data_IF_583770995991
#
_entry.id   IF_583770995991
#
_cell.length_a   1.000
_cell.length_b   1.000
_cell.length_c   1.000
_cell.angle_alpha   90.00
_cell.angle_beta   90.00
_cell.angle_gamma   90.00
#
_symmetry.space_group_name_H-M   'P 1'
#
loop_
_entity.id
_entity.type
_entity.pdbx_description
1 polymer ?
#
# COMPACT_ATOMS: atom_id res chain seq x y z
N UNK A 1 -8.18 -7.27 46.27
CA UNK A 1 -8.65 -5.61 45.86
C UNK A 1 -7.62 -5.08 44.96
N UNK A 2 -7.26 -5.08 44.19
CA UNK A 2 -5.99 -4.19 43.73
C UNK A 2 -5.24 -5.47 42.12
N UNK A 3 -6.17 -4.57 41.37
CA UNK A 3 -4.84 -4.38 39.81
C UNK A 3 -6.59 -4.41 38.57
N UNK A 4 -7.34 -3.27 38.80
CA UNK A 4 -7.70 -2.81 37.57
C UNK A 4 -8.07 -1.42 36.84
N UNK A 5 -7.39 -0.52 37.91
CA UNK A 5 -6.79 0.80 37.77
C UNK A 5 -5.83 0.69 36.46
N UNK A 6 -4.86 -0.04 36.20
CA UNK A 6 -3.76 -0.10 35.24
C UNK A 6 -4.00 -0.47 33.63
N UNK A 7 -4.85 -0.93 33.78
CA UNK A 7 -5.60 -1.05 32.44
C UNK A 7 -6.10 -0.14 31.60
N UNK A 8 -7.12 1.08 32.47
CA UNK A 8 -7.89 1.74 31.31
C UNK A 8 -6.84 2.91 31.13
N UNK A 9 -5.23 3.63 31.56
CA UNK A 9 -4.45 4.27 31.83
C UNK A 9 -3.89 4.18 30.16
N UNK A 10 -3.58 3.09 29.85
CA UNK A 10 -2.54 3.16 28.85
C UNK A 10 -3.83 2.87 27.37
N UNK A 11 -5.09 2.47 27.35
CA UNK A 11 -5.88 2.61 26.76
C UNK A 11 -5.93 3.97 25.80
N UNK A 12 -6.13 5.15 27.18
CA UNK A 12 -6.75 6.26 26.80
C UNK A 12 -5.72 6.81 26.05
N UNK A 13 -4.64 7.04 26.18
CA UNK A 13 -2.93 7.26 25.60
C UNK A 13 -2.70 6.96 24.23
N UNK A 14 -3.02 5.53 24.04
CA UNK A 14 -3.05 5.22 22.89
C UNK A 14 -3.82 5.65 21.77
N UNK A 15 -5.40 6.10 22.13
CA UNK A 15 -5.96 6.56 21.11
C UNK A 15 -6.48 7.83 21.02
N UNK A 16 -5.74 9.06 22.15
CA UNK A 16 -5.49 10.35 21.61
C UNK A 16 -4.62 10.44 21.19
N UNK A 17 -3.21 9.79 20.77
CA UNK A 17 -2.27 9.77 19.82
C UNK A 17 -2.87 9.48 18.68
N UNK A 18 -3.41 8.78 17.93
CA UNK A 18 -3.61 7.87 16.93
C UNK A 18 -4.45 9.53 16.39
N UNK A 19 -5.16 9.31 17.14
CA UNK A 19 -6.75 10.32 16.82
C UNK A 19 -5.47 11.75 16.28
N UNK A 20 -4.62 12.47 16.88
CA UNK A 20 -4.19 13.77 17.11
C UNK A 20 -2.95 13.10 15.83
N UNK A 21 -2.54 12.20 15.31
CA UNK A 21 -1.92 11.97 14.23
C UNK A 21 -2.47 11.82 12.96
N UNK A 22 -4.10 11.17 12.83
CA UNK A 22 -4.76 11.19 11.86
C UNK A 22 -6.20 12.81 11.53
N UNK A 23 -6.05 13.45 12.57
CA UNK A 23 -6.27 15.09 12.56
C UNK A 23 -5.10 15.70 12.10
N UNK A 24 -3.94 15.67 12.24
CA UNK A 24 -2.97 16.33 11.77
C UNK A 24 -2.83 16.49 10.11
N UNK A 25 -3.09 14.86 9.94
CA UNK A 25 -3.09 14.30 8.53
C UNK A 25 -4.17 14.62 7.93
N UNK A 26 -4.89 14.72 7.97
CA UNK A 26 -6.36 15.26 7.00
C UNK A 26 -6.20 16.90 6.99
N UNK A 27 -5.79 17.50 7.86
CA UNK A 27 -5.47 19.03 7.81
C UNK A 27 -4.83 19.34 6.36
N UNK A 28 -3.00 18.30 6.43
CA UNK A 28 -2.38 19.18 5.50
C UNK A 28 -2.49 18.12 4.34
N UNK A 29 -2.77 17.35 4.13
CA UNK A 29 -3.61 16.41 2.77
C UNK A 29 -5.32 17.32 2.48
N UNK A 30 -5.85 18.22 3.09
CA UNK A 30 -6.78 18.99 3.04
C UNK A 30 -6.10 20.41 2.29
N UNK A 31 -5.15 20.62 2.87
CA UNK A 31 -4.50 21.87 2.29
C UNK A 31 -3.85 21.81 0.70
N UNK A 32 -3.50 20.54 0.84
CA UNK A 32 -2.67 19.95 -0.82
C UNK A 32 -3.77 19.62 -1.99
N UNK A 33 -4.96 19.45 -1.01
CA UNK A 33 -6.51 18.69 -2.01
C UNK A 33 -6.60 20.36 -2.64
N UNK A 34 -6.61 20.96 -1.39
CA UNK A 34 -7.50 22.64 -1.71
C UNK A 34 -6.77 23.34 -3.04
N UNK A 35 -5.10 22.98 -2.82
CA UNK A 35 -4.32 24.14 -3.42
C UNK A 35 -4.63 22.94 -4.98
N UNK A 36 -4.43 21.60 -5.41
CA UNK A 36 -4.50 21.04 -6.30
C UNK A 36 -6.07 20.94 -7.09
N UNK A 37 -7.25 21.09 -6.42
CA UNK A 37 -8.73 21.63 -6.78
C UNK A 37 -8.44 22.77 -7.17
N UNK A 38 -7.74 23.58 -6.93
CA UNK A 38 -7.86 25.46 -7.67
C UNK A 38 -7.20 25.34 -8.44
N UNK A 39 -6.12 24.22 -8.55
CA UNK A 39 -5.25 23.75 -9.89
C UNK A 39 -6.07 23.33 -11.37
N UNK A 40 -7.17 22.58 -10.84
CA UNK A 40 -7.38 21.54 -11.66
C UNK A 40 -8.81 22.56 -12.17
N UNK A 41 -9.43 23.53 -11.34
CA UNK A 41 -10.76 24.10 -11.81
C UNK A 41 -10.67 25.09 -12.80
N UNK A 42 -9.35 25.63 -13.23
CA UNK A 42 -8.66 26.27 -14.72
C UNK A 42 -8.43 25.63 -15.46
N UNK A 43 -8.39 24.47 -15.52
CA UNK A 43 -7.95 23.38 -16.46
C UNK A 43 -8.62 22.08 -16.74
N UNK A 44 -9.07 21.84 -18.25
CA UNK A 44 -9.44 20.69 -18.72
C UNK A 44 -8.96 19.85 -18.18
N UNK A 45 -9.50 18.71 -17.45
CA UNK A 45 -8.61 17.61 -16.46
C UNK A 45 -7.83 16.66 -18.36
N UNK A 46 -6.79 17.15 -18.14
CA UNK A 46 -6.01 15.98 -18.93
C UNK A 46 -5.37 14.86 -18.79
N UNK A 47 -6.03 13.76 -19.90
CA UNK A 47 -5.91 12.47 -18.84
C UNK A 47 -4.23 12.44 -18.62
N UNK A 48 -4.05 11.76 -17.63
CA UNK A 48 -2.47 12.07 -17.21
C UNK A 48 -1.74 11.49 -18.17
N UNK A 49 -0.60 11.82 -19.14
CA UNK A 49 0.10 11.18 -20.05
C UNK A 49 0.61 9.64 -19.51
N UNK A 50 0.49 8.57 -20.61
CA UNK A 50 0.74 7.51 -20.34
C UNK A 50 2.11 7.22 -20.41
N UNK A 51 2.67 8.00 -20.54
CA UNK A 51 4.86 7.91 -20.14
C UNK A 51 4.81 7.90 -18.58
N UNK A 52 3.35 8.55 -17.86
CA UNK A 52 4.27 7.75 -16.32
C UNK A 52 3.60 6.54 -15.93
N UNK A 53 3.38 5.98 -16.65
CA UNK A 53 2.85 4.20 -16.57
C UNK A 53 3.57 3.55 -17.77
N UNK A 54 4.21 1.97 -16.94
CA UNK A 54 4.37 1.22 -17.60
C UNK A 54 3.65 0.42 -18.27
N UNK A 55 3.88 0.14 -19.70
CA UNK A 55 3.32 -0.85 -20.26
C UNK A 55 2.97 -2.36 -19.48
N UNK A 56 2.02 -2.75 -19.00
CA UNK A 56 2.23 -3.93 -17.91
C UNK A 56 1.21 -5.11 -19.37
N UNK A 57 1.00 -4.59 -20.44
CA UNK A 57 0.61 -5.68 -21.18
C UNK A 57 1.08 -6.96 -21.53
N UNK A 58 2.76 -7.42 -22.15
CA UNK A 58 3.42 -8.28 -21.67
C UNK A 58 3.42 -8.88 -20.18
N UNK A 59 3.42 -8.00 -19.24
CA UNK A 59 3.21 -8.74 -17.89
C UNK A 59 2.15 -9.56 -17.86
N UNK A 60 0.95 -9.07 -18.28
CA UNK A 60 -0.13 -10.18 -18.19
C UNK A 60 -0.28 -11.27 -18.62
N UNK A 61 0.00 -11.01 -20.61
CA UNK A 61 0.53 -11.73 -21.15
C UNK A 61 1.36 -13.47 -20.78
N UNK A 62 2.33 -12.92 -20.01
CA UNK A 62 3.37 -13.91 -19.48
C UNK A 62 2.59 -14.11 -17.88
N UNK A 63 1.40 -13.75 -17.40
CA UNK A 63 1.31 -14.29 -16.50
C UNK A 63 -0.04 -15.02 -16.28
N UNK A 64 -0.61 -14.58 -17.45
CA UNK A 64 -1.81 -16.10 -17.67
C UNK A 64 -0.91 -17.08 -18.76
N UNK A 65 -0.02 -17.21 -19.64
CA UNK A 65 0.32 -18.09 -20.03
C UNK A 65 1.16 -19.05 -18.77
N UNK A 66 2.03 -18.01 -17.86
CA UNK A 66 2.60 -19.50 -16.83
C UNK A 66 1.55 -20.29 -15.81
N UNK A 67 0.59 -19.07 -15.81
CA UNK A 67 -0.68 -19.90 -14.96
C UNK A 67 -1.32 -20.67 -15.69
N UNK A 68 -1.84 -20.58 -16.88
CA UNK A 68 -2.77 -21.53 -17.27
C UNK A 68 -1.95 -23.01 -18.33
N UNK A 69 -0.47 -22.64 -18.90
CA UNK A 69 0.16 -23.59 -18.86
C UNK A 69 0.76 -24.31 -18.21
N UNK A 70 1.41 -23.74 -16.89
CA UNK A 70 1.78 -23.98 -15.32
C UNK A 70 0.71 -25.00 -14.50
N UNK A 71 -0.16 -24.68 -14.55
CA UNK A 71 -1.56 -25.46 -13.88
C UNK A 71 -1.69 -26.66 -14.77
N UNK A 72 -2.08 -26.72 -16.11
CA UNK A 72 -2.25 -27.97 -16.99
C UNK A 72 -1.26 -28.73 -17.24
N UNK A 73 0.16 -28.52 -17.24
CA UNK A 73 1.08 -29.12 -16.91
C UNK A 73 1.15 -29.66 -15.56
N UNK A 74 1.44 -28.99 -14.28
CA UNK A 74 0.97 -29.55 -13.78
C UNK A 74 -0.01 -30.77 -13.37
N UNK A 75 -1.14 -30.43 -13.73
CA UNK A 75 -2.77 -31.26 -13.14
C UNK A 75 -2.39 -32.61 -14.38
N UNK A 76 -1.86 -32.98 -15.47
CA UNK A 76 -1.22 -33.35 -16.26
C UNK A 76 -0.03 -34.39 -15.60
N UNK A 77 0.99 -33.94 -14.99
CA UNK A 77 1.73 -35.01 -13.87
C UNK A 77 1.25 -35.34 -12.91
N UNK A 78 0.17 -34.46 -12.58
CA UNK A 78 -0.35 -35.26 -11.18
C UNK A 78 -0.99 -36.60 -11.20
N UNK A 79 -2.11 -36.44 -12.26
CA UNK A 79 -3.09 -37.78 -12.80
C UNK A 79 -1.96 -38.97 -13.24
N UNK A 80 -1.11 -38.33 -14.18
CA UNK A 80 -0.40 -39.65 -14.53
C UNK A 80 0.52 -40.08 -13.40
N UNK A 81 1.24 -39.12 -12.73
CA UNK A 81 1.75 -39.84 -11.34
C UNK A 81 1.10 -40.15 -10.14
N UNK A 82 -0.72 -40.21 -9.98
CA UNK A 82 -1.21 -41.06 -9.23
C UNK A 82 -1.62 -42.46 -10.13
N UNK A 83 -1.70 -42.27 -11.27
CA UNK A 83 -2.61 -43.53 -12.25
C UNK A 83 -1.15 -44.62 -11.99
N UNK A 84 0.04 -43.81 -12.11
CA UNK A 84 1.21 -45.15 -11.88
C UNK A 84 1.37 -45.38 -10.67
N UNK A 85 1.21 -44.63 -9.85
CA UNK A 85 1.24 -44.89 -8.15
C UNK A 85 0.27 -45.81 -7.82
N UNK A 86 -1.29 -45.86 -8.24
CA UNK A 86 -2.24 -47.09 -7.92
C UNK A 86 -1.78 -48.31 -8.80
N UNK A 87 -1.08 -48.36 -9.70
CA UNK A 87 -1.12 -49.69 -10.42
C UNK A 87 0.17 -50.07 -9.61
N UNK A 88 1.19 -49.46 -9.10
CA UNK A 88 2.12 -50.08 -8.41
C UNK A 88 1.58 -50.78 -7.37
N UNK A 89 0.69 -50.28 -6.63
CA UNK A 89 0.10 -51.10 -5.58
C UNK A 89 -0.08 -52.17 -5.88
N UNK A 90 -0.58 -52.89 -7.40
CA UNK A 90 -0.99 -53.93 -7.69
C UNK A 90 -0.16 -55.12 -8.19
N UNK A 91 1.02 -54.81 -8.23
CA UNK A 91 2.18 -55.35 -8.50
C UNK A 91 3.52 -55.63 -7.62
N UNK A 92 3.97 -56.45 -8.04
CA UNK A 92 5.16 -57.31 -6.94
C UNK A 92 6.47 -56.12 -7.02
N UNK A 93 6.54 -55.81 -7.70
CA UNK A 93 7.99 -54.41 -7.64
C UNK A 93 7.62 -52.95 -7.14
N UNK A 94 6.80 -53.26 -6.53
CA UNK A 94 6.31 -51.48 -5.81
C UNK A 94 7.22 -50.21 -5.52
N UNK A 95 8.45 -50.75 -5.00
CA UNK A 95 9.25 -49.63 -4.58
C UNK A 95 9.58 -48.86 -6.10
N UNK A 96 9.71 -49.96 -7.30
CA UNK A 96 11.12 -49.29 -8.08
C UNK A 96 9.53 -48.20 -9.18
N UNK A 97 8.56 -48.72 -8.92
CA UNK A 97 7.11 -47.88 -9.59
C UNK A 97 6.66 -46.86 -9.15
N UNK A 98 6.59 -46.75 -7.56
CA UNK A 98 6.72 -45.56 -6.57
C UNK A 98 7.65 -44.44 -6.65
N UNK A 99 9.07 -44.85 -6.62
CA UNK A 99 10.18 -44.17 -6.83
C UNK A 99 10.13 -43.76 -8.15
N UNK A 100 10.09 -44.37 -9.98
CA UNK A 100 9.63 -43.58 -10.66
C UNK A 100 8.74 -42.65 -10.61
N UNK A 101 7.60 -42.54 -10.37
CA UNK A 101 6.21 -41.89 -10.07
C UNK A 101 6.46 -40.35 -9.35
N UNK A 102 7.06 -40.94 -8.89
CA UNK A 102 7.74 -39.42 -7.64
C UNK A 102 8.62 -39.06 -8.64
N UNK A 103 10.25 -39.85 -9.04
CA UNK A 103 10.87 -38.69 -9.98
C UNK A 103 10.37 -38.34 -11.07
N UNK A 104 9.46 -38.78 -11.98
CA UNK A 104 9.07 -38.63 -12.99
C UNK A 104 8.24 -37.55 -12.89
N UNK A 105 7.31 -37.63 -12.71
CA UNK A 105 5.75 -36.89 -12.48
C UNK A 105 5.82 -36.36 -11.08
N UNK A 106 5.60 -36.77 -9.62
CA UNK A 106 6.03 -35.74 -8.33
C UNK A 106 6.95 -34.58 -8.91
N UNK A 107 7.85 -34.43 -9.11
CA UNK A 107 8.89 -33.39 -9.21
C UNK A 107 8.55 -32.51 -10.48
N UNK A 108 8.10 -32.73 -11.73
CA UNK A 108 7.94 -31.93 -12.99
C UNK A 108 6.34 -31.28 -11.87
N UNK A 109 5.85 -31.88 -11.45
CA UNK A 109 4.45 -31.13 -10.87
C UNK A 109 4.64 -30.52 -9.61
N UNK A 110 5.18 -30.57 -9.38
CA UNK A 110 5.81 -29.81 -8.23
C UNK A 110 6.46 -28.60 -8.88
N UNK A 111 7.18 -28.88 -9.86
CA UNK A 111 8.12 -27.42 -10.35
C UNK A 111 6.41 -26.24 -11.25
N UNK A 112 5.68 -27.34 -12.31
CA UNK A 112 5.05 -26.57 -12.19
C UNK A 112 3.84 -25.48 -11.91
N UNK A 113 3.75 -26.05 -10.62
CA UNK A 113 3.15 -25.70 -9.57
C UNK A 113 3.23 -24.73 -9.44
N UNK A 114 4.43 -24.82 -8.61
CA UNK A 114 4.61 -23.21 -8.41
C UNK A 114 4.94 -22.45 -9.33
N UNK A 115 5.40 -22.45 -10.67
CA UNK A 115 5.53 -21.74 -11.93
C UNK A 115 3.51 -21.25 -11.79
N UNK A 116 3.01 -22.06 -12.00
CA UNK A 116 1.55 -21.55 -11.97
C UNK A 116 1.31 -20.63 -10.57
N UNK A 117 1.69 -20.62 -9.53
CA UNK A 117 1.13 -20.17 -8.72
C UNK A 117 2.36 -18.53 -8.51
N UNK A 118 3.56 -18.45 -9.25
CA UNK A 118 4.27 -17.26 -9.75
C UNK A 118 2.87 -16.86 -11.11
N UNK A 119 2.98 -17.16 -11.02
CA UNK A 119 1.61 -16.58 -12.49
C UNK A 119 0.31 -15.96 -12.03
N UNK A 120 -0.54 -16.78 -11.46
CA UNK A 120 -1.31 -15.96 -10.34
C UNK A 120 -1.15 -14.66 -9.83
N UNK A 121 0.45 -14.80 -8.84
CA UNK A 121 0.52 -13.98 -8.54
C UNK A 121 0.74 -12.17 -8.87
N UNK A 122 1.57 -12.55 -10.26
CA UNK A 122 1.75 -11.57 -11.21
C UNK A 122 0.42 -11.16 -11.59
N UNK A 123 -0.51 -11.80 -12.32
CA UNK A 123 -1.45 -11.44 -12.85
C UNK A 123 -2.41 -10.84 -11.21
N UNK A 124 -2.62 -10.96 -10.56
CA UNK A 124 -2.92 -10.37 -9.55
C UNK A 124 -2.10 -8.82 -9.07
N UNK A 125 -1.10 -8.87 -9.17
CA UNK A 125 -0.29 -7.77 -9.29
C UNK A 125 -0.95 -6.69 -10.38
N UNK A 126 -0.40 -7.05 -11.81
CA UNK A 126 -1.54 -6.05 -12.53
C UNK A 126 -2.97 -5.93 -12.52
N UNK A 127 -3.74 -6.51 -12.11
CA UNK A 127 -4.78 -6.48 -11.67
C UNK A 127 -5.18 -4.91 -10.67
N UNK A 128 -4.05 -4.90 -9.22
CA UNK A 128 -4.37 -4.25 -8.52
C UNK A 128 -3.50 -2.77 -9.41
N UNK A 129 -2.73 -3.00 -9.83
CA UNK A 129 -2.17 -1.61 -10.27
C UNK A 129 -2.82 -0.99 -11.36
N UNK A 130 -3.68 -1.81 -12.39
CA UNK A 130 -4.92 -1.37 -13.23
C UNK A 130 -6.04 -0.65 -12.63
N UNK A 131 -6.25 -1.35 -10.69
CA UNK A 131 -7.63 -0.59 -10.17
C UNK A 131 -6.63 0.99 -9.40
N UNK A 132 -5.57 0.72 -9.07
CA UNK A 132 -5.10 1.79 -8.66
C UNK A 132 -4.74 3.42 -9.73
N UNK A 133 -4.58 2.63 -10.92
CA UNK A 133 -4.60 3.73 -12.44
C UNK A 133 -5.99 4.51 -12.45
N UNK A 134 -6.78 3.24 -12.31
CA UNK A 134 -8.08 3.73 -12.43
C UNK A 134 -8.75 4.66 -11.21
N UNK A 135 -8.55 4.49 -9.66
CA UNK A 135 -8.81 5.59 -8.85
C UNK A 135 -7.92 6.46 -8.83
N UNK A 136 -6.87 7.14 -9.41
CA UNK A 136 -6.28 7.87 -9.90
C UNK A 136 -6.76 9.06 -11.00
N UNK A 137 -7.66 8.05 -11.45
CA UNK A 137 -8.40 8.72 -12.80
C UNK A 137 -7.95 10.22 -13.31
N UNK A 138 -6.57 10.10 -13.97
CA UNK A 138 -6.11 11.69 -14.31
C UNK A 138 -5.33 12.19 -13.61
N UNK A 139 -5.74 12.45 -11.93
CA UNK A 139 -5.18 13.18 -10.84
C UNK A 139 -3.16 12.51 -11.17
N UNK A 140 -2.64 13.64 -10.75
CA UNK A 140 -1.21 13.20 -10.17
C UNK A 140 -1.58 12.93 -8.81
N UNK A 141 -1.77 12.42 -7.83
CA UNK A 141 -1.94 12.28 -6.35
C UNK A 141 -3.07 11.66 -6.37
N UNK A 142 -2.84 10.60 -5.37
CA UNK A 142 -4.13 10.25 -4.32
C UNK A 142 -4.09 9.73 -3.23
N UNK A 143 -5.04 10.15 -2.27
CA UNK A 143 -5.06 9.53 -1.00
C UNK A 143 -5.02 7.74 -0.71
N UNK A 144 -3.86 7.29 0.01
CA UNK A 144 -3.72 5.82 0.12
C UNK A 144 -4.85 5.36 0.43
N UNK A 145 -6.14 5.80 1.39
CA UNK A 145 -7.39 5.63 1.66
C UNK A 145 -8.43 5.27 0.64
N UNK A 146 -8.56 6.09 -0.58
CA UNK A 146 -8.82 5.64 -1.79
C UNK A 146 -8.33 4.60 -1.91
N UNK A 147 -7.16 4.49 -2.02
CA UNK A 147 -6.34 2.73 -2.86
C UNK A 147 -6.94 1.34 -2.21
N UNK A 148 -6.81 1.54 -0.61
CA UNK A 148 -7.23 0.81 -0.13
C UNK A 148 -8.34 0.33 0.14
N UNK A 149 -9.02 1.36 -0.16
CA UNK A 149 -10.75 1.01 -0.38
C UNK A 149 -11.52 0.21 -1.82
N UNK A 150 -10.23 1.00 -2.87
CA UNK A 150 -10.48 0.13 -4.32
C UNK A 150 -9.72 -1.04 -4.57
N UNK A 151 -8.77 -1.28 -3.55
CA UNK A 151 -8.58 -2.81 -3.78
C UNK A 151 -9.10 -3.99 -2.34
N UNK A 152 -9.95 -3.28 -1.65
CA UNK A 152 -10.26 -3.73 -0.06
C UNK A 152 -8.78 -4.32 0.76
N UNK A 153 -8.05 -4.13 0.72
CA UNK A 153 -6.86 -4.42 1.24
C UNK A 153 -6.36 -3.70 2.39
N UNK A 154 -5.57 -4.00 3.37
CA UNK A 154 -5.40 -3.33 4.26
C UNK A 154 -4.00 -2.27 4.15
N UNK A 155 -3.92 -0.90 4.62
CA UNK A 155 -2.47 -0.20 4.37
C UNK A 155 -1.49 -0.47 4.47
N UNK A 156 -1.10 -1.21 5.16
CA UNK A 156 0.31 -2.15 4.93
C UNK A 156 0.42 -2.80 4.05
N UNK A 157 -0.64 -3.51 3.36
CA UNK A 157 -0.45 -3.76 2.14
C UNK A 157 -0.26 -3.23 1.15
N UNK A 158 -1.46 -2.17 1.10
CA UNK A 158 -0.96 -1.28 0.06
C UNK A 158 0.54 -0.83 0.00
N UNK A 159 0.73 0.06 0.49
CA UNK A 159 2.04 0.74 0.91
C UNK A 159 3.33 -0.40 0.13
N UNK A 160 3.28 -1.33 0.71
CA UNK A 160 4.13 -2.31 0.23
C UNK A 160 3.83 -3.13 -1.16
N UNK A 161 2.77 -2.84 -1.48
CA UNK A 161 2.46 -3.28 -3.39
C UNK A 161 2.31 -1.97 -4.13
N UNK A 162 2.54 -1.06 -3.66
CA UNK A 162 2.75 0.39 -4.28
C UNK A 162 4.73 0.55 -4.18
N UNK A 163 5.09 0.70 -3.18
CA UNK A 163 6.96 0.42 -2.95
C UNK A 163 7.27 -0.26 -3.97
N UNK A 164 7.29 -2.01 -4.19
CA UNK A 164 7.30 -3.15 -4.85
C UNK A 164 6.81 -2.19 -6.37
N UNK A 165 5.51 -1.73 -6.82
CA UNK A 165 5.10 -0.90 -8.42
C UNK A 165 6.30 0.16 -8.39
N UNK A 166 7.01 1.01 -7.42
CA UNK A 166 7.33 1.79 -7.76
C UNK A 166 9.15 1.19 -7.95
N UNK A 167 9.40 0.98 -7.34
CA UNK A 167 10.41 0.12 -7.79
C UNK A 167 10.99 -0.76 -8.57
N UNK A 168 10.15 -1.66 -8.79
CA UNK A 168 9.75 -2.04 -10.36
C UNK A 168 9.67 -1.12 -11.73
N UNK A 169 9.59 0.30 -11.59
CA UNK A 169 9.43 0.97 -12.35
C UNK A 169 7.50 1.01 -13.07
N UNK A 170 7.11 0.48 -12.85
CA UNK A 170 5.42 0.19 -13.16
C UNK A 170 4.96 1.63 -12.98
N UNK A 171 5.14 2.58 -12.07
CA UNK A 171 5.13 4.27 -11.77
C UNK A 171 6.63 4.56 -12.09
N UNK A 172 6.41 5.55 -13.07
CA UNK A 172 8.41 5.94 -13.83
C UNK A 172 8.21 6.97 -12.84
N UNK A 173 7.28 7.71 -11.67
CA UNK A 173 7.96 9.16 -11.41
C UNK A 173 7.07 8.83 -10.36
N UNK A 174 6.70 7.13 -10.24
CA UNK A 174 6.10 7.28 -8.42
C UNK A 174 6.64 7.46 -7.17
N UNK A 175 6.11 8.69 -6.03
CA UNK A 175 6.72 8.71 -5.05
C UNK A 175 5.40 8.86 -4.13
N UNK A 176 5.55 8.00 -3.03
CA UNK A 176 5.18 7.94 -1.54
C UNK A 176 5.61 9.05 -0.73
N UNK A 177 4.53 9.70 0.03
CA UNK A 177 5.30 10.55 1.47
C UNK A 177 5.56 9.84 2.39
N UNK A 178 6.65 10.49 3.19
CA UNK A 178 6.92 10.03 4.53
C UNK A 178 6.45 9.33 5.39
N UNK A 179 4.93 9.78 5.38
CA UNK A 179 4.25 9.38 6.18
C UNK A 179 3.14 8.13 5.58
N UNK A 180 3.45 7.56 3.88
CA UNK A 180 2.62 6.95 3.51
C UNK A 180 1.22 7.23 3.65
N UNK A 181 0.95 8.41 3.67
CA UNK A 181 -0.51 8.74 3.20
C UNK A 181 -1.45 9.24 2.25
N UNK A 182 0.14 9.38 0.80
CA UNK A 182 -0.31 9.75 -0.28
C UNK A 182 0.62 9.45 -1.55
N UNK A 183 -0.09 8.68 -2.34
CA UNK A 183 0.85 8.53 -3.64
C UNK A 183 0.74 9.37 -5.01
N UNK A 184 2.01 9.97 -5.05
CA UNK A 184 2.27 11.20 -6.11
C UNK A 184 2.73 10.46 -7.23
N UNK A 185 2.55 10.66 -8.45
CA UNK A 185 2.95 9.62 -10.08
C UNK A 185 4.10 10.89 -10.82
N UNK A 186 3.88 11.84 -10.36
CA UNK A 186 4.72 12.83 -11.04
C UNK A 186 6.19 13.34 -10.24
N UNK A 187 6.86 13.63 -10.48
CA UNK A 187 8.12 14.24 -9.75
C UNK A 187 7.82 15.84 -9.07
N UNK A 188 7.08 16.52 -10.36
CA UNK A 188 6.60 17.88 -10.05
C UNK A 188 5.64 17.76 -8.72
N UNK A 189 4.88 17.12 -9.05
CA UNK A 189 3.50 16.87 -7.68
C UNK A 189 4.54 16.33 -6.44
N UNK A 190 5.80 15.30 -6.37
CA UNK A 190 6.32 15.44 -5.07
C UNK A 190 6.94 16.42 -4.74
N UNK A 191 7.58 17.33 -5.28
CA UNK A 191 8.66 18.75 -5.31
C UNK A 191 7.31 19.46 -4.94
N UNK A 192 6.15 19.72 -5.39
CA UNK A 192 5.48 21.03 -4.75
C UNK A 192 4.62 20.21 -3.28
N UNK A 193 4.35 18.94 -3.54
CA UNK A 193 4.01 18.34 -2.08
C UNK A 193 4.88 18.96 -0.86
N UNK A 194 6.36 18.43 -1.14
CA UNK A 194 7.98 18.42 -0.48
C UNK A 194 7.73 20.06 0.17
N UNK A 195 8.04 21.27 -0.42
CA UNK A 195 7.79 22.52 -0.45
C UNK A 195 6.45 22.89 0.33
N UNK A 196 5.46 22.57 -0.43
CA UNK A 196 4.03 22.73 1.24
C UNK A 196 4.05 22.14 2.55
N UNK A 197 4.91 21.30 2.54
CA UNK A 197 5.51 20.45 4.30
C UNK A 197 6.54 21.05 4.57
N UNK A 198 7.65 22.00 4.17
CA UNK A 198 8.59 22.32 4.93
C UNK A 198 8.21 23.86 5.16
N UNK A 199 6.65 24.27 4.32
CA UNK A 199 6.09 25.56 4.81
C UNK A 199 5.69 25.54 5.80
N UNK A 200 4.78 24.37 5.73
CA UNK A 200 4.12 23.86 7.10
C UNK A 200 4.97 23.68 8.16
N UNK A 201 5.39 22.94 8.19
CA UNK A 201 6.45 22.96 9.11
C UNK A 201 7.32 23.86 10.00
N UNK A 202 7.82 24.77 9.09
CA UNK A 202 8.43 26.59 9.36
C UNK A 202 7.41 27.53 9.81
N UNK A 203 6.07 27.23 9.54
CA UNK A 203 4.84 28.27 10.06
C UNK A 203 4.64 27.23 11.34
N UNK A 204 4.50 26.37 11.58
CA UNK A 204 4.48 25.41 13.04
C UNK A 204 5.59 25.75 13.92
N UNK A 205 6.22 25.87 13.47
CA UNK A 205 7.81 26.10 14.20
C UNK A 205 7.53 27.71 14.85
N UNK A 206 6.90 28.49 14.26
CA UNK A 206 7.39 29.81 13.83
C UNK A 206 5.75 30.34 15.23
N UNK A 207 4.80 29.34 15.04
CA UNK A 207 3.81 29.80 15.91
C UNK A 207 3.70 29.14 17.28
N UNK A 208 4.36 28.21 17.50
CA UNK A 208 4.41 27.43 18.80
C UNK A 208 5.31 28.56 20.16
N UNK A 209 6.37 29.42 19.59
CA UNK A 209 6.73 30.06 20.61
C UNK A 209 5.91 31.56 21.10
N UNK A 210 5.22 31.96 19.82
CA UNK A 210 3.65 33.14 20.17
C UNK A 210 3.20 32.51 20.86
N UNK A 211 2.46 31.19 20.99
CA UNK A 211 1.40 31.16 21.79
C UNK A 211 1.82 30.63 22.77
N UNK A 212 2.96 29.93 23.41
CA UNK A 212 3.76 29.86 24.09
C UNK A 212 4.12 31.32 24.87
N UNK A 213 3.74 32.46 24.67
CA UNK A 213 4.07 33.82 25.14
C UNK A 213 2.99 34.01 25.48
N UNK A 214 1.80 34.33 24.59
CA UNK A 214 0.37 34.33 24.65
C UNK A 214 -0.37 33.72 26.07
N UNK A 215 0.08 32.48 26.31
CA UNK A 215 -0.29 31.97 27.51
C UNK A 215 0.21 31.97 28.51
N UNK A 216 1.74 32.13 28.69
CA UNK A 216 2.53 32.79 29.68
C UNK A 216 2.00 33.86 30.05
N UNK A 217 1.82 35.30 29.46
CA UNK A 217 1.21 36.05 29.13
C UNK A 217 -0.19 36.09 30.21
N UNK A 218 -0.81 35.53 29.45
CA UNK A 218 -2.83 35.83 30.18
C UNK A 218 -2.39 34.66 31.39
N UNK A 219 -1.34 33.71 31.85
CA UNK A 219 -1.52 33.47 33.53
C UNK A 219 -1.09 34.59 34.32
N UNK A 220 -0.17 35.35 33.85
CA UNK A 220 0.67 36.27 34.76
C UNK A 220 -0.27 37.59 34.97
N UNK A 221 -1.46 37.73 33.74
CA UNK A 221 -2.63 38.46 34.11
C UNK A 221 -3.77 38.16 34.93
N UNK A 222 -3.86 37.21 35.29
CA UNK A 222 -4.51 36.05 35.94
C UNK A 222 -4.40 36.07 36.99
N UNK A 223 -3.30 35.65 37.21
CA UNK A 223 -2.46 35.47 38.80
C UNK A 223 -2.51 37.22 39.63
N UNK A 224 -2.33 38.23 38.80
CA UNK A 224 -1.95 39.51 39.09
C UNK A 224 -3.49 39.95 39.57
N UNK A 225 -4.72 39.50 38.83
CA UNK A 225 -6.24 39.86 38.93
C UNK A 225 -6.54 39.20 39.87
N UNK A 226 -6.08 37.82 40.43
CA UNK A 226 -6.19 37.76 41.83
C UNK A 226 -5.87 37.90 42.83
N UNK A 227 -4.26 38.35 42.78
CA UNK A 227 -3.65 39.56 44.09
C UNK A 227 -5.04 40.81 44.32
N UNK A 228 -5.24 41.39 43.51
CA UNK A 228 -6.09 42.52 43.59
C UNK A 228 -7.13 42.20 44.67
N UNK A 229 -8.29 41.30 44.22
CA UNK A 229 -9.24 40.94 44.42
C UNK A 229 -9.33 39.95 45.83
N UNK A 230 -8.02 39.70 46.80
CA UNK A 230 -7.68 39.56 47.63
C UNK A 230 -7.46 40.55 48.94
#
# INVERSE_FOLDING_TARGET
SANRDGKQATGQYRDQSADRYANRNSDTNGAFQKYTANRTAGGKQTPVPTEYYRSVTGNRAAGILLSVVGGLAAGVFLVTGLAMGISGLFMEETGFLILGAVLFCGIPAAVFGVLSGIGTKMLGRVKRFRSYIRTLAGREFCNLEELEREVKKSRRFVVKDLEYLIEKGWFRQGHLDEQHTCLMISNQSYHQYTDLMKRTKEQEAQKKPDQAKKDAEAKKQKAEQARKQA
#
